data_IF_838650189838
#
_entry.id   IF_838650189838
#
_cell.length_a   1.000
_cell.length_b   1.000
_cell.length_c   1.000
_cell.angle_alpha   90.00
_cell.angle_beta   90.00
_cell.angle_gamma   90.00
#
_symmetry.space_group_name_H-M   'P 1'
#
loop_
_entity.id
_entity.type
_entity.pdbx_description
1 polymer ?
#
# COMPACT_ATOMS: atom_id res chain seq x y z
N UNK A 1 -8.81 16.18 -5.07
CA UNK A 1 -7.00 15.10 -5.04
C UNK A 1 -6.45 15.45 -3.47
N UNK A 2 -5.91 14.49 -3.54
CA UNK A 2 -5.58 14.31 -1.99
C UNK A 2 -3.62 14.61 -2.41
N UNK A 3 -3.47 14.99 -1.36
CA UNK A 3 -1.93 15.43 -0.78
C UNK A 3 -0.85 14.29 -1.42
N UNK A 4 0.14 14.41 -2.31
CA UNK A 4 1.53 13.70 -3.04
C UNK A 4 2.53 14.08 -1.96
N UNK A 5 3.06 12.96 -1.24
CA UNK A 5 3.74 13.05 -0.60
C UNK A 5 5.01 11.99 -0.94
N UNK A 6 5.79 12.79 -0.30
CA UNK A 6 7.40 11.44 -1.15
C UNK A 6 7.72 10.69 -0.11
N UNK A 7 7.43 9.03 -0.02
CA UNK A 7 7.80 8.47 0.49
C UNK A 7 8.85 7.43 -0.16
N UNK A 8 9.96 7.13 1.40
CA UNK A 8 11.22 6.02 0.88
C UNK A 8 10.66 5.09 1.45
N UNK A 9 10.57 3.41 0.44
CA UNK A 9 10.66 2.47 0.50
C UNK A 9 12.08 1.40 0.89
N UNK A 10 12.02 0.94 1.92
CA UNK A 10 12.90 0.11 2.38
C UNK A 10 12.98 -1.01 0.56
N UNK A 11 14.68 -1.23 0.58
CA UNK A 11 14.74 -1.78 -0.94
C UNK A 11 13.98 -3.43 -0.57
N UNK A 12 13.78 -4.16 0.34
CA UNK A 12 12.60 -5.35 0.29
C UNK A 12 11.34 -4.97 0.24
N UNK A 13 11.07 -4.05 0.96
CA UNK A 13 9.34 -3.68 0.41
C UNK A 13 9.32 -3.24 -0.44
N UNK A 14 10.31 -2.54 -1.61
CA UNK A 14 10.31 -2.01 -3.52
C UNK A 14 9.89 -3.11 -3.97
N UNK A 15 11.36 -3.80 -3.82
CA UNK A 15 11.01 -5.46 -4.76
C UNK A 15 10.02 -6.30 -4.27
N UNK A 16 9.09 -6.32 -3.19
CA UNK A 16 7.67 -6.99 -3.12
C UNK A 16 6.69 -6.49 -3.69
N UNK A 17 6.30 -5.00 -3.67
CA UNK A 17 5.40 -4.07 -4.20
C UNK A 17 5.20 -4.58 -5.77
N UNK A 18 6.89 -4.46 -6.50
CA UNK A 18 7.16 -4.51 -7.93
C UNK A 18 6.84 -5.99 -8.47
N UNK A 19 6.82 -6.77 -7.61
CA UNK A 19 6.51 -8.63 -7.96
C UNK A 19 4.94 -8.40 -7.70
N UNK A 20 4.64 -7.53 -6.86
CA UNK A 20 2.99 -7.56 -6.90
C UNK A 20 2.15 -7.15 -7.96
N UNK A 21 2.42 -5.95 -8.28
CA UNK A 21 1.83 -5.14 -9.64
C UNK A 21 2.76 -6.27 -10.78
N UNK A 22 3.11 -6.58 -10.72
CA UNK A 22 3.71 -8.14 -11.95
C UNK A 22 2.68 -9.04 -12.16
N UNK A 23 2.15 -9.15 -11.03
CA UNK A 23 1.10 -10.09 -10.45
C UNK A 23 -0.38 -10.05 -10.67
N UNK A 24 -1.05 -8.78 -10.60
CA UNK A 24 -2.13 -8.27 -10.66
C UNK A 24 -2.19 -7.95 -11.85
N UNK A 25 -3.45 -8.08 -12.68
CA UNK A 25 -4.26 -8.18 -13.44
C UNK A 25 -4.11 -6.08 -13.58
N UNK A 26 -4.21 -5.82 -14.19
CA UNK A 26 -4.61 -4.24 -14.74
C UNK A 26 -3.28 -3.44 -14.01
N UNK A 27 -2.12 -3.95 -13.81
CA UNK A 27 -0.96 -3.23 -13.01
C UNK A 27 -0.74 -1.92 -12.60
N UNK A 28 -1.48 -2.19 -11.35
CA UNK A 28 -1.67 -1.19 -10.38
C UNK A 28 -0.60 -0.05 -10.14
N UNK A 29 0.05 0.66 -10.30
CA UNK A 29 0.71 1.73 -9.80
C UNK A 29 0.67 1.49 -8.29
N UNK A 30 2.54 1.69 -7.99
CA UNK A 30 3.30 1.53 -6.74
C UNK A 30 2.78 2.68 -5.41
N UNK A 31 1.81 4.06 -6.18
CA UNK A 31 1.00 4.62 -5.59
C UNK A 31 0.02 3.43 -5.04
N UNK A 32 -1.34 3.04 -5.66
CA UNK A 32 -2.15 2.28 -5.55
C UNK A 32 -1.84 1.52 -4.60
N UNK A 33 -0.76 0.38 -4.48
CA UNK A 33 -0.66 -0.52 -3.91
C UNK A 33 -0.22 0.03 -2.18
N UNK A 34 0.34 0.86 -2.45
CA UNK A 34 0.46 1.30 -0.95
C UNK A 34 -0.85 2.07 -0.51
N UNK A 35 -1.41 2.51 -1.16
CA UNK A 35 -2.42 3.05 -0.64
C UNK A 35 -3.27 2.03 0.36
N UNK A 36 -3.10 1.21 -0.79
CA UNK A 36 -4.65 -0.35 -0.33
C UNK A 36 -4.01 -0.79 0.78
N UNK A 37 -2.46 -1.60 0.60
CA UNK A 37 -1.92 -1.62 1.68
C UNK A 37 -1.94 -0.71 3.29
N UNK A 38 -1.65 0.06 3.60
CA UNK A 38 -2.13 1.36 4.38
C UNK A 38 -3.68 1.51 4.98
N UNK A 39 -4.69 1.35 4.08
CA UNK A 39 -6.06 1.05 4.52
C UNK A 39 -6.26 -0.29 4.96
N UNK A 40 -5.44 -1.60 3.91
CA UNK A 40 -5.94 -2.80 5.26
C UNK A 40 -4.88 -2.50 6.51
N UNK A 41 -3.99 -2.29 6.71
CA UNK A 41 -3.58 -2.23 7.88
C UNK A 41 -4.21 -1.14 9.25
N UNK A 42 -4.84 0.01 8.92
CA UNK A 42 -5.87 0.55 9.08
C UNK A 42 -7.10 0.29 9.28
N UNK A 43 -7.40 -0.85 8.69
CA UNK A 43 -8.90 -1.58 8.68
C UNK A 43 -8.57 -3.11 10.07
N UNK A 44 -7.25 -3.19 9.97
CA UNK A 44 -7.39 -4.13 11.04
C UNK A 44 -6.61 -4.00 12.55
N UNK A 45 -6.43 -2.51 13.32
CA UNK A 45 -5.44 -2.50 13.98
C UNK A 45 -6.36 -1.13 14.01
N UNK A 46 -7.07 -0.05 13.30
CA UNK A 46 -8.25 1.09 13.94
C UNK A 46 -10.07 0.44 14.65
N UNK A 47 -9.84 -0.78 13.37
CA UNK A 47 -11.09 -1.36 13.84
C UNK A 47 -11.47 -2.12 15.09
N UNK A 48 -10.07 -2.32 16.46
CA UNK A 48 -10.25 -2.97 17.30
C UNK A 48 -10.63 -1.64 18.25
N UNK A 49 -10.75 -0.75 18.15
CA UNK A 49 -11.34 0.15 19.61
C UNK A 49 -12.80 0.57 19.55
N UNK A 50 -13.55 -0.26 18.77
CA UNK A 50 -14.91 0.26 18.94
C UNK A 50 -15.83 -1.39 19.44
N UNK A 51 -15.26 -2.04 20.38
CA UNK A 51 -16.04 -3.50 20.97
C UNK A 51 -15.40 -3.15 22.90
#
# INVERSE_FOLDING_TARGET
MGKLITAKFYPKTYKLLITIQKALPGKPTLVSLADEAIKLLAEKYLKKEES
#
